data_IF_613797276153
#
_entry.id   IF_613797276153
#
_cell.length_a   1.000
_cell.length_b   1.000
_cell.length_c   1.000
_cell.angle_alpha   90.00
_cell.angle_beta   90.00
_cell.angle_gamma   90.00
#
_symmetry.space_group_name_H-M   'P 1'
#
loop_
_entity.id
_entity.type
_entity.pdbx_description
1 polymer ?
#
# COMPACT_ATOMS: atom_id res chain seq x y z
N UNK A 1 -0.64 -13.58 34.39
CA UNK A 1 0.07 -12.86 32.59
C UNK A 1 0.07 -13.44 31.52
N UNK A 2 -0.76 -13.32 31.06
CA UNK A 2 -0.89 -13.96 29.47
C UNK A 2 0.43 -13.68 28.64
N UNK A 3 0.37 -14.41 27.44
CA UNK A 3 1.59 -14.20 26.80
C UNK A 3 1.23 -13.20 25.99
N UNK A 4 0.44 -12.34 25.58
CA UNK A 4 -0.09 -11.51 25.00
C UNK A 4 0.27 -9.79 25.97
N UNK A 5 -0.19 -9.90 27.32
CA UNK A 5 0.45 -9.03 28.23
C UNK A 5 2.08 -9.05 28.16
N UNK A 6 2.77 -10.01 28.45
CA UNK A 6 4.04 -10.17 28.17
C UNK A 6 4.74 -9.56 27.12
N UNK A 7 4.15 -9.93 26.03
CA UNK A 7 4.30 -9.14 24.60
C UNK A 7 4.41 -7.87 24.75
N UNK A 8 3.32 -6.84 24.77
CA UNK A 8 2.62 -5.84 25.17
C UNK A 8 3.45 -4.80 26.29
N UNK A 9 3.73 -5.54 27.19
CA UNK A 9 4.95 -5.02 28.35
C UNK A 9 6.18 -4.51 27.44
N UNK A 10 6.85 -6.01 26.70
CA UNK A 10 8.01 -6.06 25.89
C UNK A 10 8.05 -4.71 24.70
N UNK A 11 6.81 -4.57 24.40
CA UNK A 11 6.51 -3.09 23.38
C UNK A 11 6.96 -1.97 24.26
N UNK A 12 7.02 -1.83 25.23
CA UNK A 12 7.22 -0.51 26.22
C UNK A 12 8.73 -0.45 26.29
N UNK A 13 9.07 -1.91 26.97
CA UNK A 13 10.83 -1.83 26.97
C UNK A 13 11.21 -1.47 25.55
N UNK A 14 10.99 -2.05 24.66
CA UNK A 14 11.98 -2.26 23.26
C UNK A 14 11.47 -1.01 22.31
N UNK A 15 10.23 -0.51 21.87
CA UNK A 15 9.93 0.45 21.02
C UNK A 15 10.37 1.54 21.60
N UNK A 16 10.49 2.85 20.52
CA UNK A 16 10.50 4.48 20.49
C UNK A 16 9.22 4.70 21.38
N UNK A 17 9.34 5.82 22.28
CA UNK A 17 8.03 6.13 22.65
C UNK A 17 7.10 7.17 21.76
N UNK A 18 7.71 7.31 20.73
CA UNK A 18 6.72 7.64 19.49
C UNK A 18 5.92 6.47 18.90
N UNK A 19 5.91 5.27 19.14
CA UNK A 19 5.68 4.03 18.86
C UNK A 19 3.77 4.11 19.13
N UNK A 20 3.04 3.33 18.19
CA UNK A 20 1.29 2.88 18.43
C UNK A 20 1.96 1.40 19.43
N UNK A 21 1.81 1.59 20.42
CA UNK A 21 1.65 0.32 22.00
C UNK A 21 0.28 -0.22 21.32
N UNK A 22 0.29 -1.44 21.72
CA UNK A 22 -0.79 -2.18 21.03
C UNK A 22 -1.38 -1.90 22.99
N UNK A 23 -1.08 -2.12 23.87
CA UNK A 23 -1.95 -1.95 24.71
C UNK A 23 -2.70 -0.51 24.89
N UNK A 24 -2.33 0.78 23.92
CA UNK A 24 -2.96 1.89 23.96
C UNK A 24 -3.52 2.28 22.74
N UNK A 25 -4.25 0.82 22.11
CA UNK A 25 -4.65 1.16 21.01
C UNK A 25 -6.24 1.39 21.59
N UNK A 26 -6.98 2.43 20.45
CA UNK A 26 -8.35 2.88 20.33
C UNK A 26 -9.06 1.83 20.55
N UNK A 27 -8.72 0.68 20.18
CA UNK A 27 -9.65 -0.60 20.22
C UNK A 27 -10.53 -0.61 18.90
N UNK A 28 -11.27 -1.25 18.58
CA UNK A 28 -12.26 -1.74 17.76
C UNK A 28 -13.96 -1.20 17.72
N UNK A 29 -14.67 -1.11 16.73
CA UNK A 29 -15.73 -0.88 16.69
C UNK A 29 -16.99 -1.57 17.50
N UNK A 30 -16.54 -3.34 17.58
CA UNK A 30 -17.37 -4.23 18.25
C UNK A 30 -15.96 -4.88 19.25
N UNK A 31 -16.92 -4.94 20.66
CA UNK A 31 -16.59 -5.05 21.67
C UNK A 31 -15.61 -7.02 20.99
N UNK A 32 -14.54 -7.02 20.95
CA UNK A 32 -13.98 -8.37 21.20
C UNK A 32 -13.20 -8.93 22.68
N UNK A 33 -13.75 -9.99 23.37
CA UNK A 33 -12.58 -10.51 23.94
C UNK A 33 -10.76 -10.43 23.39
N UNK A 34 -10.05 -9.70 24.51
CA UNK A 34 -8.65 -9.85 24.15
C UNK A 34 -8.04 -11.48 23.72
N UNK A 35 -7.36 -11.80 22.44
CA UNK A 35 -6.55 -12.72 22.39
C UNK A 35 -5.48 -12.67 24.01
N UNK A 36 -4.88 -14.08 24.13
CA UNK A 36 -4.26 -14.27 25.58
C UNK A 36 -2.90 -14.54 24.99
N UNK A 37 -2.64 -14.79 23.30
CA UNK A 37 -1.39 -15.19 22.58
C UNK A 37 -1.12 -13.43 22.04
N UNK A 38 -1.73 -13.06 21.30
CA UNK A 38 -1.58 -12.03 20.48
C UNK A 38 -1.75 -10.76 20.63
N UNK A 39 -1.23 -9.67 20.44
CA UNK A 39 -1.68 -8.03 20.60
C UNK A 39 -2.20 -8.06 19.54
N UNK A 40 -3.44 -6.37 20.27
CA UNK A 40 -4.10 -6.82 18.85
C UNK A 40 -3.71 -6.18 17.32
N UNK A 41 -2.56 -5.70 17.27
CA UNK A 41 -2.08 -5.06 15.72
C UNK A 41 -1.62 -6.94 14.95
N UNK A 42 -1.02 -7.57 15.60
CA UNK A 42 -1.17 -9.06 14.92
C UNK A 42 -2.37 -9.76 14.85
N UNK A 43 -3.37 -9.47 15.71
CA UNK A 43 -4.52 -10.16 15.14
C UNK A 43 -5.35 -9.42 14.21
N UNK A 44 -5.02 -7.92 14.27
CA UNK A 44 -5.49 -7.41 12.62
C UNK A 44 -4.89 -7.61 11.31
N UNK A 45 -3.49 -8.01 11.20
CA UNK A 45 -2.74 -8.58 10.36
C UNK A 45 -3.23 -9.84 10.04
N UNK A 46 -3.01 -10.72 11.09
CA UNK A 46 -3.89 -11.82 10.43
C UNK A 46 -5.16 -11.78 10.00
N UNK A 47 -6.16 -11.22 10.45
CA UNK A 47 -7.38 -10.80 9.51
C UNK A 47 -7.31 -10.69 8.32
N UNK A 48 -6.69 -9.84 8.00
CA UNK A 48 -6.25 -9.32 6.47
C UNK A 48 -5.45 -10.52 5.63
N UNK A 49 -4.45 -11.10 6.18
CA UNK A 49 -3.91 -12.17 5.50
C UNK A 49 -4.75 -12.89 4.83
N UNK A 50 -5.55 -13.69 6.18
CA UNK A 50 -6.84 -14.70 5.73
C UNK A 50 -8.23 -13.92 5.57
N UNK A 51 -8.28 -12.96 4.75
CA UNK A 51 -9.32 -12.50 3.72
C UNK A 51 -9.57 -12.93 2.62
N UNK A 52 -10.39 -12.82 2.22
CA UNK A 52 -11.00 -13.13 0.82
C UNK A 52 -10.19 -12.01 -0.26
N UNK A 53 -10.22 -10.93 0.13
CA UNK A 53 -10.09 -9.63 -0.96
C UNK A 53 -8.68 -9.51 -0.49
N UNK A 54 -7.68 -10.14 0.57
CA UNK A 54 -6.22 -10.10 0.29
C UNK A 54 -5.74 -11.25 -0.72
N UNK A 55 -6.72 -12.36 -0.32
CA UNK A 55 -6.07 -13.57 -1.67
C UNK A 55 -6.50 -13.05 -3.26
N UNK A 56 -7.72 -12.17 -3.33
CA UNK A 56 -7.88 -11.45 -4.92
C UNK A 56 -6.86 -10.71 -5.31
N UNK A 57 -5.79 -10.01 -4.49
CA UNK A 57 -4.83 -9.35 -5.00
C UNK A 57 -3.54 -9.93 -6.10
N UNK A 58 -3.63 -11.41 -5.95
CA UNK A 58 -3.01 -12.01 -6.74
C UNK A 58 -3.41 -12.00 -8.59
N UNK A 59 -4.96 -11.53 -8.91
CA UNK A 59 -5.32 -12.12 -9.30
C UNK A 59 -5.91 -10.24 -10.37
N UNK A 60 -5.11 -9.26 -9.52
CA UNK A 60 -5.10 -7.83 -9.52
C UNK A 60 -3.62 -7.72 -10.35
N UNK A 61 -3.36 -7.10 -11.81
CA UNK A 61 -1.96 -6.36 -12.28
C UNK A 61 -2.10 -4.94 -11.66
N UNK A 62 -0.62 -4.53 -11.23
CA UNK A 62 -0.03 -3.66 -10.89
C UNK A 62 -0.33 -2.48 -12.22
N UNK A 63 0.77 -2.54 -13.12
CA UNK A 63 0.71 -1.27 -14.20
C UNK A 63 0.11 -1.85 -15.51
N UNK A 64 0.81 -2.86 -16.22
CA UNK A 64 0.86 -3.25 -17.09
C UNK A 64 -0.77 -4.39 -17.25
N UNK A 65 -1.58 -3.70 -18.00
CA UNK A 65 -2.66 -4.89 -17.90
C UNK A 65 -2.14 -5.75 -18.85
N UNK A 66 -2.68 -6.99 -18.56
CA UNK A 66 -2.23 -8.61 -19.31
C UNK A 66 -1.03 -8.73 -19.91
N UNK A 67 0.09 -8.83 -19.32
CA UNK A 67 1.34 -8.69 -19.39
C UNK A 67 1.52 -10.19 -20.10
N UNK A 68 2.47 -10.77 -20.58
CA UNK A 68 2.59 -11.66 -21.26
C UNK A 68 3.75 -12.09 -20.27
N UNK A 69 3.76 -13.47 -20.00
CA UNK A 69 4.33 -14.10 -18.64
C UNK A 69 4.20 -14.05 -17.67
N UNK A 70 5.26 -14.84 -16.17
CA UNK A 70 4.65 -15.32 -15.03
C UNK A 70 5.72 -14.10 -14.24
N UNK A 71 6.23 -13.14 -14.67
CA UNK A 71 7.16 -12.32 -14.16
C UNK A 71 6.88 -10.89 -13.57
N UNK A 72 5.73 -10.50 -13.93
CA UNK A 72 5.14 -8.93 -13.58
C UNK A 72 4.70 -8.96 -12.50
N UNK A 73 4.50 -7.92 -11.84
CA UNK A 73 4.59 -7.68 -10.31
C UNK A 73 2.65 -7.99 -10.68
N UNK A 74 1.90 -8.44 -10.00
CA UNK A 74 0.68 -8.59 -9.40
C UNK A 74 0.36 -7.39 -8.14
N UNK A 75 -0.56 -6.99 -7.46
CA UNK A 75 -0.97 -6.68 -6.24
C UNK A 75 -0.68 -7.06 -5.16
N UNK A 76 -0.58 -8.47 -5.10
CA UNK A 76 -0.11 -9.12 -3.87
C UNK A 76 1.57 -9.03 -4.02
N UNK A 77 2.07 -9.39 -5.15
CA UNK A 77 3.53 -8.83 -4.78
C UNK A 77 3.60 -7.76 -4.45
N UNK A 78 3.61 -6.07 -4.85
CA UNK A 78 4.02 -5.35 -4.65
C UNK A 78 3.31 -4.93 -3.45
N UNK A 79 2.10 -5.26 -2.63
CA UNK A 79 2.22 -5.29 -1.18
C UNK A 79 2.89 -6.20 -0.41
N UNK A 80 3.49 -6.67 -1.15
CA UNK A 80 4.25 -7.59 0.03
C UNK A 80 6.01 -6.95 -0.23
N UNK A 81 6.30 -6.21 -1.25
CA UNK A 81 7.03 -5.35 -1.26
C UNK A 81 7.20 -4.07 -0.44
N UNK A 82 6.08 -3.91 -0.65
CA UNK A 82 5.57 -2.17 0.58
C UNK A 82 5.54 -2.84 2.14
N UNK A 83 5.03 -4.17 2.27
CA UNK A 83 5.47 -4.43 3.95
C UNK A 83 6.77 -4.86 4.26
N UNK A 84 7.64 -5.41 3.40
CA UNK A 84 8.80 -5.52 3.67
C UNK A 84 9.64 -4.37 3.80
N UNK A 85 9.65 -3.41 3.05
CA UNK A 85 10.25 -2.21 2.95
C UNK A 85 9.68 -1.18 4.14
N UNK A 86 9.13 -1.32 4.42
CA UNK A 86 7.82 -0.43 5.93
C UNK A 86 8.43 -1.09 6.60
N UNK A 87 8.51 -2.37 7.16
CA UNK A 87 8.85 -2.89 8.46
C UNK A 87 10.44 -2.92 8.54
N UNK A 88 11.41 -2.27 7.53
CA UNK A 88 12.99 -2.49 7.51
C UNK A 88 13.05 -1.44 8.21
N UNK A 89 11.85 -0.28 7.88
CA UNK A 89 11.99 1.35 8.56
C UNK A 89 11.39 1.19 9.82
N UNK A 90 10.50 0.51 9.89
CA UNK A 90 9.55 0.49 11.89
C UNK A 90 10.44 -0.41 12.70
N UNK A 91 11.15 -1.27 11.88
CA UNK A 91 12.37 -2.02 12.95
C UNK A 91 13.67 -0.93 13.33
N UNK A 92 14.24 0.26 11.99
CA UNK A 92 15.29 0.48 12.60
C UNK A 92 14.78 1.57 13.64
N UNK A 93 13.67 2.36 13.28
CA UNK A 93 13.22 3.22 13.95
C UNK A 93 12.67 2.88 15.10
N UNK A 94 12.60 1.57 15.81
CA UNK A 94 12.06 1.43 17.13
C UNK A 94 9.98 1.02 17.17
N UNK A 95 9.42 1.46 15.64
CA UNK A 95 8.54 1.48 15.69
C UNK A 95 7.00 0.18 15.81
N UNK A 96 6.12 0.21 16.11
CA UNK A 96 5.27 -0.65 16.03
C UNK A 96 5.72 -1.43 14.17
N UNK A 97 6.14 -3.00 14.38
CA UNK A 97 5.83 -3.88 12.57
C UNK A 97 4.63 -4.28 13.25
N UNK A 98 4.05 -4.90 13.82
CA UNK A 98 2.72 -5.53 13.70
C UNK A 98 1.53 -4.44 12.73
N UNK A 99 1.69 -3.30 13.87
CA UNK A 99 1.02 -2.16 12.93
C UNK A 99 1.12 -2.07 11.98
N UNK A 100 2.65 -1.62 11.24
CA UNK A 100 3.12 -1.11 10.13
C UNK A 100 2.93 -2.93 8.86
N UNK A 101 3.03 -3.56 9.48
CA UNK A 101 2.51 -4.87 8.36
C UNK A 101 1.25 -5.18 8.43
N UNK A 102 0.09 -4.77 9.23
CA UNK A 102 -0.98 -4.65 9.49
C UNK A 102 -1.84 -4.25 8.13
N UNK A 103 -1.28 -2.12 8.50
CA UNK A 103 -1.37 -1.42 7.44
C UNK A 103 -1.31 -1.48 5.91
N UNK A 104 0.06 -2.21 5.52
CA UNK A 104 0.50 -2.60 4.74
C UNK A 104 0.02 -3.45 3.94
N UNK A 105 -0.33 -4.62 4.29
CA UNK A 105 -1.03 -5.65 3.74
C UNK A 105 -2.67 -5.33 3.77
N UNK A 106 -3.35 -4.08 4.21
CA UNK A 106 -4.93 -4.04 4.16
C UNK A 106 -4.88 -2.65 3.19
N UNK A 107 -3.65 -2.13 2.69
CA UNK A 107 -3.85 -0.66 2.29
C UNK A 107 -4.60 -0.83 0.68
N UNK A 108 -4.05 -1.93 -0.06
CA UNK A 108 -4.80 -2.10 -1.13
C UNK A 108 -5.74 -2.81 -1.83
N UNK A 109 -6.77 -3.74 -0.70
CA UNK A 109 -7.44 -4.54 -1.00
C UNK A 109 -8.49 -3.47 -1.38
N UNK A 110 -8.81 -2.36 -1.67
CA UNK A 110 -10.12 -2.20 -2.13
C UNK A 110 -9.57 -1.23 -3.98
N UNK A 111 -8.27 -2.39 -4.21
CA UNK A 111 -8.40 -1.27 -5.45
C UNK A 111 -9.48 -2.61 -6.83
N UNK A 112 -9.46 -1.66 -7.68
CA UNK A 112 -10.38 -1.97 -8.63
C UNK A 112 -9.65 -2.91 -9.79
N UNK A 113 -10.18 -3.97 -10.63
CA UNK A 113 -9.40 -4.21 -11.79
C UNK A 113 -9.10 -3.41 -12.53
N UNK A 114 -8.03 -3.50 -13.32
CA UNK A 114 -7.55 -2.84 -14.55
C UNK A 114 -6.92 -1.70 -13.63
N UNK A 115 -6.02 -1.37 -12.43
CA UNK A 115 -5.86 -0.75 -11.95
C UNK A 115 -6.12 0.55 -11.71
N UNK A 116 -5.41 1.53 -11.84
CA UNK A 116 -5.76 3.52 -11.92
C UNK A 116 -6.88 3.16 -13.23
N UNK A 117 -6.56 2.60 -14.03
CA UNK A 117 -7.70 2.82 -15.39
C UNK A 117 -9.16 2.52 -14.86
N UNK A 118 -9.12 1.23 -14.31
CA UNK A 118 -10.38 1.02 -13.59
C UNK A 118 -10.91 2.30 -12.25
N UNK A 119 -9.98 2.33 -11.60
CA UNK A 119 -10.47 3.55 -10.35
C UNK A 119 -11.16 5.05 -10.84
N UNK A 120 -10.18 5.29 -12.41
CA UNK A 120 -10.65 6.26 -13.04
C UNK A 120 -12.07 6.39 -13.86
N UNK A 121 -12.07 5.46 -14.24
CA UNK A 121 -13.42 4.82 -14.86
C UNK A 121 -14.81 4.67 -14.37
N UNK A 122 -14.01 4.19 -12.93
CA UNK A 122 -15.31 4.04 -11.72
C UNK A 122 -15.81 5.79 -11.08
N UNK A 123 -14.44 6.69 -10.61
CA UNK A 123 -14.87 7.40 -10.04
C UNK A 123 -15.74 8.13 -11.25
N UNK A 124 -15.08 8.12 -12.30
CA UNK A 124 -16.50 8.78 -13.69
C UNK A 124 -17.65 8.68 -13.76
N UNK A 125 -17.82 7.15 -13.68
CA UNK A 125 -19.54 6.68 -14.07
C UNK A 125 -20.24 6.61 -12.52
N UNK A 126 -19.77 6.53 -11.55
CA UNK A 126 -20.12 6.33 -9.82
C UNK A 126 -20.32 7.88 -9.29
N UNK A 127 -21.72 8.25 -9.25
CA UNK A 127 -21.74 9.60 -9.01
C UNK A 127 -21.57 9.97 -7.33
N UNK A 128 -21.13 9.04 -6.20
CA UNK A 128 -20.27 9.60 -5.65
C UNK A 128 -18.99 9.57 -4.99
N UNK A 129 -18.20 9.41 -6.57
CA UNK A 129 -17.23 8.90 -7.06
C UNK A 129 -16.45 7.92 -6.47
N UNK A 130 -15.35 7.25 -6.58
CA UNK A 130 -14.25 6.60 -6.46
C UNK A 130 -13.06 6.39 -5.94
N UNK A 131 -12.73 5.97 -4.68
CA UNK A 131 -11.14 5.85 -4.35
C UNK A 131 -10.81 4.72 -3.71
N UNK A 132 -9.51 3.99 -3.85
CA UNK A 132 -9.47 2.73 -4.41
C UNK A 132 -9.25 2.69 -2.32
N UNK A 133 -8.59 4.00 -1.52
CA UNK A 133 -8.24 3.96 -0.35
C UNK A 133 -9.78 4.08 0.45
N UNK A 134 -10.64 4.53 -0.17
CA UNK A 134 -11.99 4.06 0.81
C UNK A 134 -12.51 3.36 0.52
N UNK A 135 -12.90 2.38 -0.57
CA UNK A 135 -12.70 1.22 -1.07
C UNK A 135 -11.82 0.29 -0.26
N UNK A 136 -10.64 0.13 0.32
CA UNK A 136 -10.16 -0.76 1.20
C UNK A 136 -10.67 -0.74 2.02
N UNK A 137 -10.97 0.47 2.82
CA UNK A 137 -11.74 0.39 4.14
C UNK A 137 -12.89 -0.29 4.43
N UNK A 138 -14.07 0.34 3.07
CA UNK A 138 -15.09 -0.29 3.05
C UNK A 138 -15.43 -1.78 3.09
N UNK A 139 -13.80 -2.31 2.68
CA UNK A 139 -13.83 -3.97 2.01
C UNK A 139 -13.65 -4.68 3.53
N UNK A 140 -12.76 -4.05 4.90
CA UNK A 140 -12.76 -4.64 5.51
C UNK A 140 -13.47 -3.82 7.41
N UNK A 141 -14.60 -3.15 6.65
CA UNK A 141 -15.43 -2.91 7.67
C UNK A 141 -16.84 -3.19 7.20
N UNK A 142 -17.00 -3.59 5.88
CA UNK A 142 -18.54 -3.83 5.50
C UNK A 142 -18.66 -5.00 4.58
N UNK A 143 -17.48 -5.26 3.57
CA UNK A 143 -17.60 -6.13 2.72
C UNK A 143 -17.25 -8.05 3.59
N UNK A 144 -15.98 -7.62 4.21
CA UNK A 144 -15.33 -9.42 4.16
C UNK A 144 -16.42 -9.97 5.34
N UNK A 145 -15.92 -11.19 5.67
CA UNK A 145 -17.00 -11.66 6.33
C UNK A 145 -18.95 -12.08 6.20
N UNK A 146 -19.31 -11.93 5.06
CA UNK A 146 -20.27 -12.35 4.39
C UNK A 146 -20.96 -10.62 5.21
N UNK A 147 -20.58 -9.88 4.93
CA UNK A 147 -21.11 -8.55 5.61
C UNK A 147 -20.54 -7.76 6.83
N UNK A 148 -20.39 -8.87 7.33
CA UNK A 148 -19.74 -8.54 9.21
C UNK A 148 -18.43 -7.65 9.57
N UNK A 149 -17.88 -7.40 8.14
CA UNK A 149 -16.15 -7.02 7.77
C UNK A 149 -15.15 -7.67 9.31
N UNK A 150 -14.12 -7.03 8.64
CA UNK A 150 -12.90 -7.61 9.83
C UNK A 150 -12.72 -7.24 11.32
N UNK A 151 -13.60 -6.14 11.65
CA UNK A 151 -13.36 -5.53 12.88
C UNK A 151 -12.19 -4.91 12.91
N UNK A 152 -11.05 -4.26 12.69
CA UNK A 152 -9.68 -3.84 12.59
C UNK A 152 -9.82 -2.88 13.51
N UNK A 153 -8.47 -2.49 13.84
CA UNK A 153 -8.71 -1.30 15.33
C UNK A 153 -8.13 0.51 14.52
N UNK A 154 -8.95 1.22 14.65
CA UNK A 154 -8.83 2.34 14.64
C UNK A 154 -7.71 2.73 13.65
N UNK A 155 -6.55 2.36 14.48
CA UNK A 155 -4.99 2.57 13.53
C UNK A 155 -4.92 1.77 12.20
N UNK A 156 -5.39 0.92 12.19
CA UNK A 156 -5.31 -0.06 11.26
C UNK A 156 -5.82 0.71 9.91
N UNK A 157 -7.02 0.83 10.31
CA UNK A 157 -8.36 1.39 9.29
C UNK A 157 -7.72 2.81 8.94
N UNK A 158 -7.08 4.03 9.81
CA UNK A 158 -6.18 5.01 9.69
C UNK A 158 -5.75 5.05 8.38
N UNK A 159 -4.32 4.17 9.30
CA UNK A 159 -3.48 4.05 8.46
C UNK A 159 -3.70 3.59 6.71
N UNK A 160 -4.71 2.07 6.52
CA UNK A 160 -5.55 1.90 5.36
C UNK A 160 -5.93 3.23 4.66
N UNK A 161 -6.87 3.86 4.92
CA UNK A 161 -7.53 5.23 4.56
C UNK A 161 -6.52 6.49 3.96
N UNK A 162 -5.57 6.34 4.94
CA UNK A 162 -4.40 7.56 4.44
C UNK A 162 -3.09 6.98 3.85
N UNK A 163 -3.04 6.17 3.19
CA UNK A 163 -1.79 5.39 2.72
C UNK A 163 -1.23 6.11 1.32
N UNK A 164 -2.82 7.43 0.74
CA UNK A 164 -1.75 7.53 -0.30
C UNK A 164 -1.47 8.92 -0.24
N UNK A 165 -1.27 9.74 -1.51
CA UNK A 165 0.10 10.64 -1.52
C UNK A 165 -0.79 12.11 -0.94
N UNK A 166 -2.26 12.20 -0.56
CA UNK A 166 -2.73 13.27 -0.19
C UNK A 166 -3.00 12.95 1.34
N UNK A 167 -3.38 12.06 1.75
CA UNK A 167 -3.56 11.34 3.18
C UNK A 167 -2.63 11.43 4.01
N UNK A 168 -3.05 11.54 5.19
CA UNK A 168 -1.97 12.26 6.68
C UNK A 168 -2.33 11.01 7.89
N UNK A 169 -1.74 9.73 7.80
CA UNK A 169 -1.71 8.85 8.53
C UNK A 169 -1.55 9.32 10.35
N UNK A 170 -2.29 9.52 11.18
CA UNK A 170 -1.99 9.63 12.47
C UNK A 170 -1.48 8.92 13.53
N UNK A 171 -0.58 7.94 12.86
CA UNK A 171 0.55 7.44 13.55
C UNK A 171 1.86 7.29 12.45
N UNK A 172 2.92 7.32 13.50
CA UNK A 172 4.18 7.34 12.67
C UNK A 172 4.15 5.78 11.23
N UNK A 173 4.01 4.25 12.16
CA UNK A 173 3.81 3.23 11.27
C UNK A 173 3.23 3.31 9.47
N UNK A 174 1.66 4.39 9.86
CA UNK A 174 1.00 4.78 8.95
C UNK A 174 1.85 5.54 7.91
N UNK A 175 2.26 7.02 8.34
CA UNK A 175 3.33 7.44 7.58
C UNK A 175 4.31 6.72 6.86
N UNK A 176 4.91 6.09 7.11
CA UNK A 176 5.90 4.62 6.65
C UNK A 176 5.34 4.30 5.88
N UNK A 177 4.13 3.09 6.13
CA UNK A 177 3.11 2.95 5.20
C UNK A 177 3.03 3.74 3.55
N UNK A 178 2.37 4.70 3.95
CA UNK A 178 2.13 5.63 3.39
C UNK A 178 3.58 6.48 2.33
N UNK A 179 4.96 6.43 2.63
CA UNK A 179 6.10 6.42 2.11
C UNK A 179 6.64 5.53 1.39
N UNK A 180 6.63 4.49 2.16
CA UNK A 180 6.93 3.06 1.34
C UNK A 180 6.20 2.47 0.48
N UNK A 181 4.84 2.70 0.37
CA UNK A 181 4.65 2.58 -0.94
C UNK A 181 4.58 3.24 -2.48
N UNK A 182 4.48 4.73 -2.13
CA UNK A 182 5.31 5.39 -3.16
C UNK A 182 6.70 4.80 -2.93
N UNK A 183 7.55 4.33 -2.49
CA UNK A 183 8.67 4.26 -2.81
C UNK A 183 8.89 2.68 -3.70
N UNK A 184 7.76 1.70 -3.22
CA UNK A 184 8.09 0.32 -3.98
C UNK A 184 7.51 0.74 -5.22
N UNK A 185 6.29 1.49 -5.38
CA UNK A 185 5.63 1.22 -6.83
C UNK A 185 6.78 2.15 -8.11
N UNK A 186 7.36 3.31 -7.32
CA UNK A 186 7.88 4.11 -9.01
C UNK A 186 8.73 3.37 -9.23
N UNK A 187 9.65 2.45 -8.21
CA UNK A 187 10.56 2.13 -8.62
C UNK A 187 10.73 0.40 -9.01
N UNK A 188 9.79 -0.57 -8.75
CA UNK A 188 9.26 -1.91 -9.36
C UNK A 188 8.51 -1.22 -11.12
N UNK A 189 7.63 -0.61 -10.78
CA UNK A 189 6.93 0.35 -12.62
C UNK A 189 7.70 0.27 -13.15
N UNK A 190 9.36 0.97 -13.04
CA UNK A 190 10.29 1.14 -13.73
C UNK A 190 11.09 -0.06 -14.12
N UNK A 191 11.21 -1.24 -13.11
CA UNK A 191 11.63 -1.90 -13.29
C UNK A 191 10.79 -2.74 -14.88
N UNK A 192 9.43 -2.82 -14.14
CA UNK A 192 8.58 -3.59 -15.03
C UNK A 192 8.59 -3.32 -16.26
N UNK A 193 8.56 -1.69 -16.87
CA UNK A 193 8.71 -0.68 -17.97
C UNK A 193 10.06 -1.27 -18.72
N UNK A 194 10.96 -1.25 -18.14
CA UNK A 194 12.24 -1.69 -19.00
C UNK A 194 12.05 -3.26 -19.41
N UNK A 195 11.68 -4.07 -18.61
CA UNK A 195 11.55 -5.49 -18.80
C UNK A 195 9.75 -5.88 -19.90
N UNK A 196 8.95 -4.51 -19.64
CA UNK A 196 8.59 -4.82 -20.86
C UNK A 196 8.77 -3.82 -22.48
N UNK A 197 10.19 -3.86 -22.35
CA UNK A 197 10.81 -2.67 -23.39
C UNK A 197 9.79 -1.60 -23.79
N UNK A 198 8.91 -0.87 -22.17
CA UNK A 198 8.61 0.77 -22.71
C UNK A 198 9.74 1.72 -22.46
N UNK A 199 10.19 1.19 -21.59
CA UNK A 199 11.22 2.74 -21.76
C UNK A 199 12.94 1.42 -21.69
N UNK A 200 13.85 2.20 -21.68
CA UNK A 200 15.41 1.80 -21.71
C UNK A 200 16.08 2.58 -20.01
N UNK A 201 17.11 1.75 -19.53
CA UNK A 201 17.56 2.42 -18.59
C UNK A 201 18.44 3.99 -18.98
N UNK A 202 18.92 3.49 -19.88
CA UNK A 202 19.20 5.53 -20.36
C UNK A 202 18.45 6.35 -21.00
N UNK A 203 16.97 6.11 -21.21
CA UNK A 203 15.51 7.18 -20.82
C UNK A 203 15.77 7.40 -19.92
N UNK A 204 16.12 7.12 -18.08
CA UNK A 204 15.77 7.74 -17.23
C UNK A 204 16.46 9.29 -17.36
N UNK A 205 16.08 9.98 -16.65
CA UNK A 205 17.53 11.38 -16.20
C UNK A 205 18.12 11.37 -15.53
N UNK A 206 19.24 11.46 -15.77
CA UNK A 206 20.78 11.42 -15.08
C UNK A 206 20.80 11.97 -13.93
N UNK A 207 20.07 13.03 -13.57
CA UNK A 207 19.57 14.02 -12.69
C UNK A 207 18.86 13.42 -11.49
N UNK A 208 18.00 12.04 -11.86
CA UNK A 208 17.24 11.51 -11.12
C UNK A 208 18.35 10.11 -10.66
N UNK A 209 19.18 9.39 -11.67
CA UNK A 209 19.97 8.15 -11.57
C UNK A 209 21.03 8.65 -10.39
N UNK A 210 21.31 9.77 -10.66
CA UNK A 210 22.94 10.35 -9.75
C UNK A 210 22.43 10.54 -8.36
N UNK A 211 21.32 11.17 -8.43
CA UNK A 211 20.79 10.96 -6.63
C UNK A 211 20.28 9.58 -6.16
N UNK A 212 19.43 8.89 -6.58
CA UNK A 212 18.93 7.89 -5.97
C UNK A 212 19.63 6.22 -6.44
N UNK A 213 19.89 6.25 -7.44
CA UNK A 213 20.70 5.00 -7.92
C UNK A 213 20.72 4.55 -9.53
N UNK A 214 21.16 4.09 -10.27
CA UNK A 214 20.98 2.86 -11.51
C UNK A 214 20.41 2.05 -11.20
N UNK A 215 20.63 1.04 -10.36
CA UNK A 215 19.29 -0.30 -10.30
C UNK A 215 18.59 -0.39 -9.49
N UNK A 216 17.52 -0.92 -9.29
CA UNK A 216 16.76 -0.97 -8.14
C UNK A 216 16.67 -0.54 -7.24
N UNK A 217 17.69 -2.23 -6.92
CA UNK A 217 18.49 -2.48 -5.76
C UNK A 217 18.82 -0.58 -5.19
N UNK A 218 19.70 -0.51 -5.84
CA UNK A 218 20.72 1.10 -5.65
C UNK A 218 19.71 2.13 -4.56
N UNK A 219 18.15 1.96 -5.93
CA UNK A 219 17.27 2.79 -5.66
C UNK A 219 16.86 2.99 -4.21
N UNK A 220 16.10 1.75 -3.94
CA UNK A 220 15.63 1.30 -2.80
C UNK A 220 16.42 1.56 -1.62
N UNK A 221 17.90 1.35 -1.43
CA UNK A 221 18.70 1.17 -0.25
C UNK A 221 18.58 3.06 0.04
N UNK A 222 19.23 3.47 -1.05
CA UNK A 222 19.01 5.02 -0.90
C UNK A 222 17.91 5.19 -0.35
N UNK A 223 16.85 5.34 -0.77
CA UNK A 223 15.69 5.88 -0.36
C UNK A 223 14.99 5.68 1.46
N UNK A 224 15.31 4.18 1.58
CA UNK A 224 15.10 3.73 2.55
C UNK A 224 16.31 4.48 3.51
N UNK A 225 17.45 4.20 3.72
CA UNK A 225 18.48 4.76 3.96
C UNK A 225 17.86 6.35 4.45
N UNK A 226 18.02 7.02 3.64
CA UNK A 226 17.43 8.66 3.63
C UNK A 226 15.98 8.45 4.84
N UNK A 227 14.92 8.10 4.78
CA UNK A 227 14.04 7.88 5.52
C UNK A 227 14.47 7.46 7.16
N UNK A 228 15.24 6.10 6.99
CA UNK A 228 15.69 6.07 8.52
C UNK A 228 16.54 7.17 9.21
N UNK A 229 17.55 7.35 8.65
CA UNK A 229 18.65 8.60 8.48
C UNK A 229 17.87 10.03 9.34
N UNK A 230 16.73 10.32 8.89
CA UNK A 230 16.14 11.38 8.87
C UNK A 230 15.07 11.95 9.88
N UNK A 231 14.43 10.19 9.88
CA UNK A 231 12.97 10.37 11.24
C UNK A 231 14.04 9.52 12.40
N UNK A 232 14.56 9.51 12.59
CA UNK A 232 16.03 8.73 13.84
C UNK A 232 15.78 9.78 15.17
N UNK A 233 15.13 8.93 16.45
CA UNK A 233 14.78 9.98 17.51
C UNK A 233 13.73 11.16 16.94
N UNK A 234 13.03 11.05 16.23
CA UNK A 234 12.06 11.92 16.28
C UNK A 234 10.42 11.73 16.12
N UNK A 235 9.30 12.35 16.56
CA UNK A 235 8.41 12.39 16.18
C UNK A 235 7.55 12.78 14.81
N UNK A 236 8.15 12.25 13.65
CA UNK A 236 7.85 12.46 12.56
C UNK A 236 8.82 11.41 11.56
N UNK A 237 7.97 10.84 10.58
CA UNK A 237 8.67 10.35 9.11
C UNK A 237 9.18 11.51 8.06
N UNK A 238 10.71 11.68 7.96
CA UNK A 238 11.00 12.81 6.95
C UNK A 238 11.82 11.86 6.10
N UNK A 239 11.24 12.46 4.54
CA UNK A 239 12.04 12.17 3.70
C UNK A 239 13.06 13.43 3.50
N UNK A 240 13.93 13.21 2.62
CA UNK A 240 15.15 14.55 3.21
C UNK A 240 14.30 15.42 1.49
N UNK A 241 14.72 16.67 1.67
CA UNK A 241 13.76 17.42 0.07
C UNK A 241 14.61 16.87 -1.04
N UNK A 242 16.05 16.92 -1.12
CA UNK A 242 16.81 15.84 -2.32
C UNK A 242 16.20 14.97 -3.11
N UNK A 243 15.86 13.88 -1.74
CA UNK A 243 15.72 12.67 -1.94
C UNK A 243 13.81 12.94 -2.43
N UNK A 244 12.85 13.69 -1.74
CA UNK A 244 11.71 13.61 -2.75
C UNK A 244 11.62 14.49 -3.75
N UNK A 245 12.55 15.22 -3.76
CA UNK A 245 12.21 16.20 -5.35
C UNK A 245 12.68 15.19 -5.83
N UNK A 246 13.81 14.63 -6.29
CA UNK A 246 14.65 13.09 -7.15
C UNK A 246 13.30 12.12 -7.43
N UNK A 247 12.57 11.84 -6.62
CA UNK A 247 11.48 11.10 -6.72
C UNK A 247 9.75 11.04 -7.04
N UNK A 248 10.08 12.58 -6.62
CA UNK A 248 8.95 13.26 -7.24
C UNK A 248 9.27 13.06 -9.18
N UNK A 249 10.44 13.82 -9.30
CA UNK A 249 10.56 14.13 -10.95
C UNK A 249 10.93 12.69 -11.70
N UNK A 250 11.33 11.63 -10.87
CA UNK A 250 11.11 10.41 -11.51
C UNK A 250 9.91 9.75 -11.47
N UNK A 251 8.95 9.80 -10.47
CA UNK A 251 7.34 9.83 -10.77
C UNK A 251 6.76 10.66 -12.27
N UNK A 252 7.25 11.63 -12.24
CA UNK A 252 6.72 12.50 -13.31
C UNK A 252 7.04 12.07 -14.89
N UNK A 253 8.33 11.62 -14.90
CA UNK A 253 8.91 10.55 -15.72
C UNK A 253 8.24 9.53 -16.38
N UNK A 254 8.06 8.71 -15.18
CA UNK A 254 7.15 7.56 -15.28
C UNK A 254 5.64 7.86 -15.63
N UNK A 255 5.29 8.62 -15.45
CA UNK A 255 3.69 9.44 -15.44
C UNK A 255 3.52 9.75 -16.96
N UNK A 256 4.48 10.46 -17.89
CA UNK A 256 4.50 10.97 -18.95
C UNK A 256 4.75 9.38 -20.08
N UNK A 257 5.68 8.95 -19.78
CA UNK A 257 6.46 7.48 -20.89
C UNK A 257 6.25 6.41 -20.58
N UNK A 258 5.69 6.16 -19.41
CA UNK A 258 5.30 4.76 -19.28
C UNK A 258 3.27 4.75 -19.30
N UNK A 259 2.71 5.63 -17.62
CA UNK A 259 1.49 5.80 -17.70
C UNK A 259 0.34 6.39 -18.65
N UNK A 260 0.82 6.94 -19.69
CA UNK A 260 0.22 7.56 -20.63
C UNK A 260 0.81 7.53 -21.87
N UNK A 261 1.69 6.33 -22.29
CA UNK A 261 1.79 5.81 -23.37
C UNK A 261 0.68 4.96 -24.12
N UNK A 262 0.28 5.13 -25.83
CA UNK A 262 0.10 4.77 -26.59
C UNK A 262 -0.93 2.97 -25.80
N UNK A 263 0.67 2.38 -25.72
CA UNK A 263 0.03 1.16 -26.16
C UNK A 263 -0.50 0.67 -24.65
N UNK A 264 -0.42 1.06 -23.25
CA UNK A 264 -1.41 1.45 -22.25
C UNK A 264 -3.01 1.30 -22.83
N UNK A 265 -3.05 3.27 -23.16
CA UNK A 265 -4.05 3.41 -23.58
C UNK A 265 -4.86 2.59 -24.76
N UNK A 266 -4.43 2.13 -25.49
CA UNK A 266 -5.30 1.17 -26.46
C UNK A 266 -5.94 -0.07 -25.22
N UNK A 267 -5.48 -0.58 -24.27
CA UNK A 267 -6.12 -1.48 -23.80
C UNK A 267 -6.92 -1.13 -22.51
N UNK A 268 -6.78 0.40 -22.32
CA UNK A 268 -7.55 1.05 -21.25
C UNK A 268 -9.31 1.57 -22.04
N UNK A 269 -9.16 1.12 -22.70
CA UNK A 269 -10.60 1.55 -23.85
C UNK A 269 -11.05 0.42 -24.15
N UNK A 270 -10.38 -0.75 -23.91
CA UNK A 270 -11.04 -2.19 -23.93
C UNK A 270 -11.22 -2.14 -22.02
N UNK A 271 -10.81 -2.01 -21.07
CA UNK A 271 -11.08 -2.26 -19.89
C UNK A 271 -12.34 -1.15 -19.66
N UNK A 272 -12.01 0.24 -19.89
CA UNK A 272 -13.33 1.33 -19.87
C UNK A 272 -14.31 0.09 -20.16
N UNK A 273 -15.01 -0.47 -21.51
CA UNK A 273 -15.74 -0.82 -22.13
C UNK A 273 -16.52 -1.92 -20.92
N UNK A 274 -15.23 -3.07 -20.41
CA UNK A 274 -15.92 -4.12 -20.18
C UNK A 274 -16.35 -3.56 -18.41
N UNK A 275 -15.84 -2.31 -17.16
CA UNK A 275 -16.60 -1.77 -16.40
C UNK A 275 -17.58 -1.66 -16.89
N UNK A 276 -17.68 -0.36 -18.09
CA UNK A 276 -18.81 -0.02 -18.51
C UNK A 276 -20.27 -1.16 -18.42
N UNK A 277 -20.07 -2.17 -19.48
CA UNK A 277 -20.93 -3.34 -19.02
C UNK A 277 -21.25 -3.72 -17.96
N UNK A 278 -20.23 -4.22 -16.82
CA UNK A 278 -20.76 -5.11 -16.08
C UNK A 278 -21.50 -3.89 -14.80
N UNK A 279 -21.06 -2.58 -14.95
CA UNK A 279 -21.93 -1.55 -14.57
C UNK A 279 -23.25 -1.34 -14.32
N UNK A 280 -23.99 -1.56 -15.79
CA UNK A 280 -24.71 -1.31 -16.26
C UNK A 280 -26.06 -2.32 -16.59
N UNK A 281 -25.07 -3.79 -16.36
CA UNK A 281 -25.55 -4.86 -16.75
C UNK A 281 -26.52 -5.42 -14.94
N UNK A 282 -27.83 -6.36 -15.24
CA UNK A 282 -28.23 -7.12 -14.77
C UNK A 282 -27.86 -7.81 -13.70
N UNK A 283 -26.46 -8.64 -14.07
CA UNK A 283 -25.45 -8.87 -13.34
C UNK A 283 -24.88 -8.38 -11.75
N UNK A 284 -24.88 -7.06 -12.24
CA UNK A 284 -24.46 -6.19 -11.30
C UNK A 284 -25.19 -6.17 -9.95
N UNK A 285 -26.50 -6.53 -10.26
CA UNK A 285 -27.71 -6.34 -9.08
C UNK A 285 -27.45 -7.78 -8.15
N UNK A 286 -27.48 -8.57 -9.09
CA UNK A 286 -27.25 -10.15 -8.35
C UNK A 286 -25.97 -10.36 -7.48
N UNK A 287 -24.77 -9.03 -7.47
CA UNK A 287 -23.64 -9.65 -6.72
C UNK A 287 -23.79 -8.55 -5.65
N UNK A 288 -24.74 -8.04 -4.84
CA UNK A 288 -24.98 -7.27 -3.37
C UNK A 288 -25.34 -7.79 -2.63
#
# INVERSE_FOLDING_TARGET
MTIRENLEKREHDILSPYAAFSDESKGRDTYEEQCDLRPVYQRDRDRILHSKSFRRLKGKTQVFLAPEGDHYRTRMTHTLEVSQNARTVAKALRLNEDLTEAIALGHDLGHTPFGHAGERILNEIYSEGFRHQEQSVRVVECLEKDGEGLNLTVEVRDGIRNHSTSGNPSTLEGKIVRLCDKIAYVNSDIDDAIRGKVIKEEDIPREYTEILGNTLRERLNTLIHDLIRNSMDKNDIIQSDTMREALTGLRAFMFENVYVNSVAKAEEGKAEYMICLLYTSDAADEAR
#
